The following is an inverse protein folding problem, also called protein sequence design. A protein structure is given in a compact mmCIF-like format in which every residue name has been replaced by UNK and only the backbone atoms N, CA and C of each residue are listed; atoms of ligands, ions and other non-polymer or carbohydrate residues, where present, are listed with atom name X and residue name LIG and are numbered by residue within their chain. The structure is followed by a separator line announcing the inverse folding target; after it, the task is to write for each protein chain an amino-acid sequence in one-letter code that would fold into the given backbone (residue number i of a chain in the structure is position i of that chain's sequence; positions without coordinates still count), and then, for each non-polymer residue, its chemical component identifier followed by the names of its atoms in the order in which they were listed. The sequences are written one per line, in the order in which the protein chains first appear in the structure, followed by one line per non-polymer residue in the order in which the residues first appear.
data_IF_851098682963
#
_entry.id   IF_851098682963
#
_cell.length_a   1.000
_cell.length_b   1.000
_cell.length_c   1.000
_cell.angle_alpha   90.00
_cell.angle_beta   90.00
_cell.angle_gamma   90.00
#
_symmetry.space_group_name_H-M   'P 1'
#
loop_
_entity.id
_entity.type
_entity.pdbx_description
1 polymer ?
#
# COMPACT_ATOMS: atom_id res chain seq x y z
N UNK A 1 4.19 9.70 -10.87
CA UNK A 1 3.06 8.96 -10.81
C UNK A 1 2.17 9.02 -9.47
N UNK A 2 1.06 8.73 -9.41
CA UNK A 2 0.16 9.44 -8.28
C UNK A 2 -0.02 11.12 -9.08
N UNK A 3 -0.64 12.05 -8.17
CA UNK A 3 -1.48 12.08 -7.18
C UNK A 3 -2.78 11.31 -7.57
N UNK A 4 -3.25 11.48 -8.37
CA UNK A 4 -4.53 10.77 -9.36
C UNK A 4 -3.93 9.28 -8.74
N UNK A 5 -5.20 8.53 -8.29
CA UNK A 5 -5.84 6.98 -8.00
C UNK A 5 -6.07 6.23 -9.44
N UNK A 6 -5.35 5.22 -9.63
CA UNK A 6 -5.64 4.24 -10.44
C UNK A 6 -6.92 4.45 -11.30
N UNK A 7 -7.71 4.05 -13.04
CA UNK A 7 -8.60 3.92 -13.05
C UNK A 7 -8.76 2.19 -12.84
N UNK A 8 -10.17 1.78 -12.98
CA UNK A 8 -10.03 0.62 -13.16
C UNK A 8 -9.72 -0.53 -14.16
N UNK A 9 -9.05 0.01 -15.17
CA UNK A 9 -8.31 -0.63 -16.56
C UNK A 9 -6.84 -0.78 -15.52
N UNK A 10 -6.35 0.52 -14.83
CA UNK A 10 -5.48 0.44 -14.67
C UNK A 10 -5.11 -0.28 -13.57
N UNK A 11 -5.94 -0.90 -12.30
CA UNK A 11 -6.23 -1.61 -12.13
C UNK A 11 -6.27 -3.11 -12.40
N UNK A 12 -6.97 -3.43 -13.27
CA UNK A 12 -6.98 -4.44 -13.78
C UNK A 12 -5.63 -5.18 -15.00
N UNK A 13 -5.00 -4.16 -15.35
CA UNK A 13 -3.61 -4.54 -15.74
C UNK A 13 -2.47 -4.37 -14.71
N UNK A 14 -2.75 -3.66 -13.53
CA UNK A 14 -2.00 -3.89 -12.31
C UNK A 14 -1.93 -5.70 -11.88
N UNK A 15 -3.27 -6.37 -11.74
CA UNK A 15 -3.52 -7.39 -11.05
C UNK A 15 -3.26 -8.50 -12.36
N UNK A 16 -3.40 -8.38 -13.76
CA UNK A 16 -2.78 -9.55 -14.67
C UNK A 16 -1.45 -9.35 -14.70
N UNK A 17 -0.46 -8.20 -14.23
CA UNK A 17 0.66 -8.82 -14.83
C UNK A 17 1.25 -8.98 -12.76
N UNK A 18 0.22 -8.97 -12.09
CA UNK A 18 1.03 -9.92 -10.45
C UNK A 18 1.00 -8.77 -9.43
N UNK A 19 0.67 -7.77 -9.63
CA UNK A 19 0.46 -6.53 -8.43
C UNK A 19 -0.67 -7.29 -7.50
N UNK A 20 -0.60 -7.74 -6.21
CA UNK A 20 -1.56 -7.85 -5.08
C UNK A 20 -1.65 -6.39 -4.33
N UNK A 21 -0.74 -5.64 -4.19
CA UNK A 21 -0.79 -4.37 -3.84
C UNK A 21 -0.51 -3.24 -4.75
N UNK A 22 -1.25 -1.97 -4.69
CA UNK A 22 -0.70 -0.97 -5.49
C UNK A 22 -0.95 0.65 -4.37
N UNK A 23 0.31 0.97 -4.81
CA UNK A 23 0.89 2.40 -3.82
C UNK A 23 1.44 3.07 -4.70
N UNK A 24 1.79 4.76 -4.25
CA UNK A 24 2.69 6.01 -4.96
C UNK A 24 3.86 6.00 -4.14
N UNK A 25 4.46 4.74 -2.84
CA UNK A 25 5.91 5.16 -2.61
C UNK A 25 6.43 4.12 -2.23
N UNK A 26 7.47 3.76 -1.58
CA UNK A 26 8.48 2.22 -1.03
C UNK A 26 8.89 1.84 -2.02
N UNK A 27 8.91 2.02 -3.37
CA UNK A 27 9.73 1.19 -4.53
C UNK A 27 10.93 2.17 -4.26
N UNK A 28 11.22 3.91 -4.38
CA UNK A 28 12.06 4.35 -4.90
C UNK A 28 13.04 4.20 -3.57
N UNK A 29 12.19 4.30 -2.30
CA UNK A 29 13.32 3.78 -1.05
C UNK A 29 13.94 2.53 -0.78
N UNK A 30 13.39 1.62 -1.28
CA UNK A 30 13.28 0.35 -1.43
C UNK A 30 14.38 -0.40 -2.36
N UNK A 31 14.71 0.48 -3.61
CA UNK A 31 15.77 0.69 -4.79
C UNK A 31 17.05 1.25 -3.52
N UNK A 32 16.95 2.48 -3.38
CA UNK A 32 18.30 2.84 -2.86
C UNK A 32 18.63 2.17 -1.32
N UNK A 33 17.95 1.77 -0.72
CA UNK A 33 18.06 0.67 0.42
C UNK A 33 19.02 -0.38 -0.01
N UNK A 34 18.73 -0.82 -1.13
CA UNK A 34 19.29 -1.94 -1.66
C UNK A 34 20.68 -1.81 -2.26
N UNK A 35 20.83 -0.65 -2.81
CA UNK A 35 22.02 0.21 -3.62
C UNK A 35 23.24 0.82 -2.11
N UNK A 36 22.82 0.37 -1.02
CA UNK A 36 23.46 1.03 0.56
C UNK A 36 23.31 -0.57 1.19
N UNK A 37 23.36 -1.82 0.20
CA UNK A 37 23.12 -3.07 1.05
C UNK A 37 22.40 -3.15 2.38
N UNK A 38 21.58 -2.11 2.84
CA UNK A 38 20.42 -1.98 3.91
C UNK A 38 19.30 -3.14 3.94
N UNK A 39 19.06 -4.06 4.47
CA UNK A 39 17.98 -5.23 4.47
C UNK A 39 16.93 -4.42 4.73
N UNK A 40 15.87 -4.53 4.33
CA UNK A 40 14.37 -3.96 4.26
C UNK A 40 13.38 -5.24 4.93
N UNK A 41 12.60 -4.60 6.05
CA UNK A 41 11.50 -5.07 5.89
C UNK A 41 10.20 -3.84 5.36
N UNK A 42 9.45 -4.22 4.93
CA UNK A 42 7.91 -3.39 4.25
C UNK A 42 6.79 -4.18 4.51
N UNK A 43 6.01 -3.09 4.97
CA UNK A 43 4.45 -3.38 5.23
C UNK A 43 3.56 -2.22 4.84
N UNK A 44 2.29 -3.15 3.86
CA UNK A 44 1.65 -2.05 3.39
C UNK A 44 0.04 -2.50 4.20
N UNK A 45 -0.36 -1.29 4.64
CA UNK A 45 -1.74 -1.14 5.29
C UNK A 45 -2.59 -0.82 4.16
N UNK A 46 -3.57 -1.51 3.94
CA UNK A 46 -4.77 -1.36 2.52
C UNK A 46 -5.84 -0.99 2.83
N UNK A 47 -5.67 0.26 2.38
CA UNK A 47 -6.88 1.26 2.72
C UNK A 47 -8.84 1.26 2.14
N UNK A 48 -8.21 0.70 0.14
CA UNK A 48 -9.42 0.54 -0.19
C UNK A 48 -8.86 -0.88 -0.85
N UNK A 49 -10.21 -1.62 -1.47
CA UNK A 49 -9.99 -2.71 -2.07
C UNK A 49 -10.42 -1.93 -3.86
N UNK A 50 -9.18 -2.53 -4.59
CA UNK A 50 -9.46 -1.94 -6.44
C UNK A 50 -9.84 -3.49 -7.10
N UNK A 51 -10.07 -4.95 -6.75
CA UNK A 51 -10.33 -5.97 -7.35
C UNK A 51 -11.86 -5.73 -8.26
N UNK A 52 -12.07 -6.22 -9.65
CA UNK A 52 -13.53 -6.23 -10.27
C UNK A 52 -14.50 -6.40 -9.02
N UNK A 53 -15.27 -5.34 -9.00
CA UNK A 53 -16.71 -5.22 -8.43
C UNK A 53 -16.53 -5.23 -7.25
N UNK A 54 -15.82 -4.82 -6.45
CA UNK A 54 -15.22 -4.14 -5.47
C UNK A 54 -15.05 -2.50 -5.58
N UNK A 55 -14.57 -2.43 -6.45
CA UNK A 55 -14.33 -1.00 -6.92
C UNK A 55 -15.37 0.45 -6.53
N UNK A 56 -15.37 1.19 -5.79
CA UNK A 56 -16.21 2.25 -4.71
C UNK A 56 -15.49 3.73 -5.48
N UNK A 57 -16.31 4.34 -5.93
CA UNK A 57 -15.61 6.35 -5.80
C UNK A 57 -14.91 6.14 -4.40
N UNK A 58 -13.82 6.87 -4.66
CA UNK A 58 -12.63 6.87 -3.76
C UNK A 58 -13.21 8.24 -2.70
N UNK A 59 -12.98 7.97 -1.39
CA UNK A 59 -12.93 9.24 -0.35
C UNK A 59 -11.60 9.28 0.30
N UNK A 60 -11.43 10.61 0.45
CA UNK A 60 -9.77 10.17 1.25
C UNK A 60 -10.74 9.96 2.74
N UNK A 61 -11.38 10.37 3.09
CA UNK A 61 -11.85 10.29 4.70
C UNK A 61 -11.68 8.77 4.91
N UNK A 62 -12.47 7.88 4.03
CA UNK A 62 -12.40 6.32 4.13
C UNK A 62 -11.25 6.12 4.39
N UNK A 63 -10.62 6.27 3.29
CA UNK A 63 -8.87 5.51 3.28
C UNK A 63 -7.93 6.21 4.63
N UNK A 64 -8.69 7.37 5.08
CA UNK A 64 -8.15 7.64 6.55
C UNK A 64 -8.25 6.85 7.53
N UNK A 65 -9.58 6.80 7.64
CA UNK A 65 -10.59 5.80 8.73
C UNK A 65 -9.71 4.83 8.59
N UNK A 66 -9.68 4.09 7.19
CA UNK A 66 -8.97 2.44 7.39
C UNK A 66 -7.56 2.22 7.97
N UNK A 67 -6.87 3.59 7.62
CA UNK A 67 -5.48 3.43 8.06
C UNK A 67 -5.43 3.66 9.67
N UNK A 68 -6.42 5.11 10.05
CA UNK A 68 -6.39 5.10 11.70
C UNK A 68 -7.16 3.51 12.12
N UNK A 69 -7.80 2.83 11.87
CA UNK A 69 -8.00 1.73 11.95
C UNK A 69 -7.26 0.16 12.51
N UNK A 70 -5.69 0.30 11.21
CA UNK A 70 -5.56 -0.40 11.22
C UNK A 70 -3.77 -0.07 12.41
N UNK A 71 -3.65 1.33 12.70
CA UNK A 71 -2.43 2.02 13.18
C UNK A 71 -2.29 1.13 14.44
N UNK A 72 -3.35 1.09 15.35
CA UNK A 72 -2.73 0.30 16.59
C UNK A 72 -2.43 -1.34 16.69
N UNK A 73 -2.10 -2.07 15.76
CA UNK A 73 -1.86 -3.50 14.83
C UNK A 73 -0.39 -3.44 14.42
N UNK A 74 -0.48 -1.96 13.74
CA UNK A 74 0.56 -1.87 12.90
C UNK A 74 1.86 -1.55 14.27
N UNK A 75 1.51 -0.89 14.98
CA UNK A 75 2.05 -0.34 16.25
C UNK A 75 2.82 -1.50 16.93
N UNK A 76 1.53 -2.42 17.45
CA UNK A 76 1.77 -3.59 18.16
C UNK A 76 3.08 -4.52 17.68
N UNK A 77 2.85 -4.60 16.06
CA UNK A 77 3.63 -5.26 15.22
C UNK A 77 4.98 -5.33 15.03
N UNK A 78 5.07 -3.60 14.95
CA UNK A 78 6.45 -3.36 14.67
C UNK A 78 7.29 -3.25 16.27
N UNK A 79 6.32 -2.94 17.26
CA UNK A 79 6.59 -3.26 19.00
C UNK A 79 7.55 -4.49 18.98
N UNK A 80 6.69 -5.60 18.63
CA UNK A 80 7.10 -6.57 18.63
C UNK A 80 8.26 -7.25 18.19
N UNK A 81 8.48 -6.71 17.01
CA UNK A 81 9.49 -6.69 15.67
C UNK A 81 10.80 -6.44 16.40
N UNK A 82 11.02 -4.80 16.96
CA UNK A 82 11.77 -4.63 17.52
C UNK A 82 12.71 -5.16 19.24
N UNK A 83 11.56 -5.90 19.44
CA UNK A 83 12.11 -6.59 21.12
C UNK A 83 12.73 -8.04 20.41
#
# INVERSE_FOLDING_TARGET
PGPNLETPAEYKYLSIIGADAVGMSTVPEVIVARHMDIPCFAVSVITDLCYPGAIEEVKIEKILAAAAKAEPFLTELMSKMLS
#
